data_IF_417287610370
#
_entry.id   IF_417287610370
#
_cell.length_a   1.000
_cell.length_b   1.000
_cell.length_c   1.000
_cell.angle_alpha   90.00
_cell.angle_beta   90.00
_cell.angle_gamma   90.00
#
_symmetry.space_group_name_H-M   'P 1'
#
loop_
_entity.id
_entity.type
_entity.pdbx_description
1 polymer ?
#
# COMPACT_ATOMS: atom_id res chain seq x y z
N UNK A 1 7.34 -10.04 -13.52
CA UNK A 1 8.04 -8.84 -14.05
C UNK A 1 6.69 -8.31 -14.47
N UNK A 2 6.14 -8.52 -15.96
CA UNK A 2 5.82 -8.52 -16.49
C UNK A 2 4.80 -7.15 -16.25
N UNK A 3 3.97 -7.35 -14.98
CA UNK A 3 2.90 -6.39 -14.19
C UNK A 3 3.41 -5.15 -14.19
N UNK A 4 4.46 -5.06 -13.94
CA UNK A 4 5.08 -3.90 -12.85
C UNK A 4 5.48 -3.15 -14.77
N UNK A 5 5.86 -3.59 -15.33
CA UNK A 5 6.20 -3.21 -16.64
C UNK A 5 5.10 -2.27 -17.19
N UNK A 6 3.75 -2.71 -17.66
CA UNK A 6 2.88 -2.07 -17.77
C UNK A 6 2.22 -0.92 -17.06
N UNK A 7 2.47 -1.07 -15.69
CA UNK A 7 2.06 0.64 -15.05
C UNK A 7 3.85 1.13 -14.98
N UNK A 8 4.62 0.94 -15.24
CA UNK A 8 5.93 2.05 -15.52
C UNK A 8 6.88 1.63 -14.23
N UNK A 9 6.95 0.40 -13.47
CA UNK A 9 7.29 0.00 -12.28
C UNK A 9 8.92 -0.04 -12.46
N UNK A 10 9.75 0.51 -12.43
CA UNK A 10 10.91 0.51 -12.59
C UNK A 10 12.30 -0.05 -11.99
N UNK A 11 12.13 -0.05 -10.85
CA UNK A 11 12.90 -1.06 -9.72
C UNK A 11 11.69 -2.06 -8.74
N UNK A 12 12.20 -3.33 -8.54
CA UNK A 12 12.02 -4.16 -7.80
C UNK A 12 12.84 -5.07 -6.96
N UNK A 13 12.23 -4.94 -5.52
CA UNK A 13 13.19 -5.24 -4.40
C UNK A 13 12.88 -6.52 -4.28
N UNK A 14 13.16 -7.89 -4.34
CA UNK A 14 12.99 -8.97 -3.63
C UNK A 14 13.57 -9.09 -2.40
N UNK A 15 12.62 -9.61 -1.61
CA UNK A 15 13.12 -9.90 0.15
C UNK A 15 13.80 -11.28 0.27
N UNK A 16 13.16 -12.06 -0.87
CA UNK A 16 13.36 -13.63 -0.70
C UNK A 16 12.90 -14.65 0.48
N UNK A 17 11.75 -14.01 1.05
CA UNK A 17 11.16 -15.06 1.88
C UNK A 17 9.63 -15.34 1.47
N UNK A 18 9.96 -16.91 1.49
CA UNK A 18 8.78 -17.43 1.06
C UNK A 18 7.53 -17.64 1.21
N UNK A 19 7.09 -17.97 0.54
CA UNK A 19 5.53 -18.09 1.08
C UNK A 19 5.14 -19.75 1.14
N UNK A 20 5.21 -20.50 1.86
CA UNK A 20 4.97 -21.61 1.93
C UNK A 20 3.85 -22.43 1.74
N UNK A 21 2.94 -21.38 2.50
CA UNK A 21 1.28 -21.53 2.71
C UNK A 21 0.39 -20.57 2.82
N UNK A 22 -0.78 -20.76 2.36
CA UNK A 22 -1.92 -20.06 2.36
C UNK A 22 -2.45 -20.18 3.85
N UNK A 23 -2.55 -18.84 4.94
CA UNK A 23 -2.99 -19.20 5.93
C UNK A 23 -3.00 -17.70 6.24
N UNK A 24 -4.48 -17.81 7.18
CA UNK A 24 -4.72 -16.11 7.64
C UNK A 24 -4.00 -15.66 8.83
N UNK A 25 -3.22 -16.45 10.01
CA UNK A 25 -2.51 -16.48 11.17
C UNK A 25 -0.72 -15.86 10.75
N UNK A 26 -0.88 -14.86 11.24
CA UNK A 26 0.13 -13.44 11.41
C UNK A 26 1.60 -14.74 12.01
N UNK A 27 1.16 -15.14 13.31
CA UNK A 27 2.51 -15.71 13.55
C UNK A 27 3.06 -16.65 12.90
N UNK A 28 2.05 -17.87 12.12
CA UNK A 28 2.55 -19.00 11.48
C UNK A 28 3.54 -17.99 10.81
N UNK A 29 3.48 -16.86 9.77
CA UNK A 29 4.51 -15.98 8.94
C UNK A 29 5.54 -15.91 10.04
N UNK A 30 5.37 -15.25 10.68
CA UNK A 30 6.52 -14.27 11.70
C UNK A 30 7.45 -15.35 12.48
N UNK A 31 7.00 -16.53 12.79
CA UNK A 31 7.93 -17.90 13.92
C UNK A 31 8.34 -19.17 13.22
N UNK A 32 7.84 -19.17 11.74
CA UNK A 32 8.16 -20.52 10.79
C UNK A 32 8.70 -20.33 9.51
N UNK A 33 8.15 -18.65 9.26
CA UNK A 33 8.45 -18.76 7.43
C UNK A 33 9.32 -17.35 7.22
N UNK A 34 9.16 -16.36 7.95
CA UNK A 34 10.22 -15.17 7.37
C UNK A 34 10.77 -14.57 9.04
N UNK A 35 12.21 -14.60 8.35
CA UNK A 35 12.59 -13.66 9.41
C UNK A 35 12.20 -12.35 9.37
N UNK A 36 12.15 -12.22 10.16
CA UNK A 36 11.41 -10.36 10.76
C UNK A 36 12.56 -9.73 10.52
N UNK A 37 13.58 -9.95 11.56
CA UNK A 37 14.75 -8.74 10.94
C UNK A 37 15.73 -8.18 10.02
N UNK A 38 15.54 -9.43 9.34
CA UNK A 38 15.89 -9.81 7.82
C UNK A 38 14.89 -8.66 7.18
N UNK A 39 13.81 -9.38 7.30
CA UNK A 39 13.26 -7.86 6.78
C UNK A 39 12.77 -6.68 6.93
N UNK A 40 12.96 -6.31 8.06
CA UNK A 40 13.29 -5.24 8.61
C UNK A 40 14.34 -4.30 7.90
N UNK A 41 15.60 -5.04 7.93
CA UNK A 41 16.99 -4.71 7.23
C UNK A 41 16.98 -4.27 5.74
N UNK A 42 15.93 -5.15 5.37
CA UNK A 42 15.84 -4.99 3.60
C UNK A 42 14.68 -3.78 3.33
N UNK A 43 13.72 -3.83 4.50
CA UNK A 43 12.84 -2.25 4.21
C UNK A 43 13.70 -0.89 4.51
N UNK A 44 14.30 -1.48 5.37
CA UNK A 44 15.20 0.14 5.72
C UNK A 44 16.47 -0.05 4.60
N UNK A 45 16.85 -0.63 4.05
CA UNK A 45 17.75 -0.22 2.97
C UNK A 45 17.08 0.34 1.71
N UNK A 46 15.80 -0.72 1.34
CA UNK A 46 14.96 -0.12 0.31
C UNK A 46 14.69 1.10 0.60
N UNK A 47 14.15 1.92 1.54
CA UNK A 47 13.76 3.23 1.88
C UNK A 47 15.03 4.10 1.71
N UNK A 48 16.32 3.56 2.41
CA UNK A 48 17.15 4.43 2.27
C UNK A 48 18.18 4.63 0.66
N UNK A 49 17.93 3.92 0.30
CA UNK A 49 18.62 3.49 -0.97
C UNK A 49 18.39 3.38 -2.49
N UNK A 50 17.08 2.90 -2.56
CA UNK A 50 16.19 2.48 -3.24
C UNK A 50 15.85 3.43 -4.56
N UNK A 51 15.85 5.09 -3.69
CA UNK A 51 15.18 6.05 -4.61
C UNK A 51 16.58 6.71 -4.92
N UNK A 52 17.78 6.37 -4.43
CA UNK A 52 19.22 7.30 -4.50
C UNK A 52 18.59 8.81 -2.83
N UNK A 53 19.76 9.44 -3.30
CA UNK A 53 19.60 10.86 -2.37
C UNK A 53 18.49 11.09 -2.15
N UNK A 54 16.73 11.24 -3.00
CA UNK A 54 15.86 11.72 -3.15
C UNK A 54 14.74 11.11 -1.71
N UNK A 55 15.25 10.22 -1.62
CA UNK A 55 14.82 9.01 -1.20
C UNK A 55 13.03 9.03 -1.24
N UNK A 56 11.87 8.37 -0.48
CA UNK A 56 11.00 8.62 -0.78
C UNK A 56 9.60 9.06 -0.32
N UNK A 57 8.46 9.91 -0.97
CA UNK A 57 7.70 10.90 -0.30
C UNK A 57 6.78 9.95 0.60
N UNK A 58 6.50 9.11 -0.15
CA UNK A 58 4.83 8.11 -0.41
C UNK A 58 5.37 6.51 -0.03
N UNK A 59 4.87 6.16 1.01
CA UNK A 59 5.04 4.37 0.94
C UNK A 59 3.40 3.99 1.00
N UNK A 60 3.01 2.98 -0.40
CA UNK A 60 1.84 2.34 -0.21
C UNK A 60 1.86 0.59 -0.09
N UNK A 61 1.08 0.44 1.60
CA UNK A 61 1.49 -0.90 1.90
C UNK A 61 -0.27 -1.53 2.17
N UNK A 62 0.18 -2.65 1.78
CA UNK A 62 -1.23 -3.44 1.95
C UNK A 62 -1.81 -3.27 3.14
N UNK A 63 -3.20 -2.61 3.34
CA UNK A 63 -3.54 -2.54 4.61
C UNK A 63 -3.62 -3.70 5.49
N UNK A 64 -3.05 -3.43 7.17
CA UNK A 64 -3.31 -5.09 7.35
C UNK A 64 -4.41 -5.38 7.51
N UNK A 65 -5.10 -6.67 7.58
CA UNK A 65 -6.65 -7.43 7.75
C UNK A 65 -6.74 -8.45 8.23
N UNK A 66 -7.34 -9.17 9.25
CA UNK A 66 -7.57 -10.75 9.55
C UNK A 66 -7.73 -11.33 9.23
N UNK A 67 -8.94 -10.77 7.59
CA UNK A 67 -9.50 -11.54 6.60
C UNK A 67 -8.45 -11.79 5.53
N UNK A 68 -7.15 -10.88 5.31
CA UNK A 68 -6.35 -11.04 4.24
C UNK A 68 -5.37 -12.08 4.44
N UNK A 69 -4.76 -12.70 3.69
CA UNK A 69 -3.60 -13.81 3.53
C UNK A 69 -2.69 -13.03 4.51
N UNK A 70 -2.29 -14.25 5.51
CA UNK A 70 -0.88 -13.68 6.88
C UNK A 70 0.33 -13.11 5.93
N UNK A 71 0.74 -12.97 4.80
CA UNK A 71 1.75 -12.75 4.41
C UNK A 71 1.13 -11.11 3.63
N UNK A 72 0.42 -11.07 3.80
CA UNK A 72 -0.45 -9.35 3.13
C UNK A 72 -0.37 -8.72 4.78
N UNK A 73 -0.66 -9.23 5.41
CA UNK A 73 -0.88 -8.61 6.67
C UNK A 73 0.57 -8.24 7.56
N UNK A 74 1.35 -9.25 7.54
CA UNK A 74 2.55 -9.29 7.93
C UNK A 74 3.59 -8.23 7.54
N UNK A 75 3.20 -8.29 6.19
CA UNK A 75 4.14 -7.19 4.80
C UNK A 75 3.94 -5.84 5.94
N UNK A 76 2.82 -5.26 5.82
CA UNK A 76 1.54 -4.12 5.85
C UNK A 76 2.24 -3.82 7.86
N UNK A 77 2.72 -4.82 8.78
CA UNK A 77 3.51 -4.64 9.25
C UNK A 77 5.03 -4.68 9.87
N UNK A 78 5.07 -5.13 9.27
CA UNK A 78 6.73 -5.20 9.38
C UNK A 78 6.75 -3.67 8.60
N UNK A 79 6.80 -3.27 7.77
CA UNK A 79 6.68 -1.64 6.93
C UNK A 79 6.23 -0.46 7.84
N UNK A 80 5.21 -1.25 9.10
CA UNK A 80 4.89 0.22 9.83
C UNK A 80 5.86 0.32 10.69
N UNK A 81 6.55 -1.09 11.44
CA UNK A 81 7.81 -1.49 12.30
C UNK A 81 8.76 -0.43 11.70
N UNK A 82 9.10 -0.80 10.38
CA UNK A 82 10.30 0.21 9.87
C UNK A 82 10.33 1.47 10.00
N UNK A 83 9.06 2.03 9.65
CA UNK A 83 8.94 3.46 9.63
C UNK A 83 9.06 3.91 11.22
N UNK A 84 8.09 3.12 12.05
CA UNK A 84 8.81 3.29 13.78
C UNK A 84 9.89 3.25 14.01
N UNK A 85 11.23 2.27 13.37
CA UNK A 85 12.36 2.73 13.99
C UNK A 85 13.27 3.79 13.16
N UNK A 86 12.68 3.54 11.88
CA UNK A 86 13.53 4.78 10.93
C UNK A 86 13.29 6.05 12.02
N UNK A 87 11.87 6.90 12.58
CA UNK A 87 11.26 7.56 13.09
C UNK A 87 12.16 8.26 14.77
N UNK A 88 12.41 6.98 15.49
CA UNK A 88 13.21 6.62 16.53
C UNK A 88 14.41 7.26 16.49
N UNK A 89 15.31 6.27 15.32
CA UNK A 89 16.62 6.80 14.97
C UNK A 89 16.95 8.26 14.77
N UNK A 90 16.00 9.00 14.41
CA UNK A 90 16.39 10.62 13.99
C UNK A 90 17.38 10.74 13.36
N UNK A 91 17.92 10.17 12.18
CA UNK A 91 19.19 10.42 11.35
C UNK A 91 18.64 11.55 10.32
N UNK A 92 19.48 12.70 9.59
CA UNK A 92 19.17 13.78 9.32
C UNK A 92 19.18 13.19 7.17
N UNK A 93 19.67 11.87 7.53
CA UNK A 93 20.19 11.76 5.92
C UNK A 93 18.90 10.71 5.60
N UNK A 94 17.85 9.83 6.29
CA UNK A 94 16.95 9.14 5.48
C UNK A 94 15.99 10.30 5.49
N UNK A 95 15.22 10.44 4.01
CA UNK A 95 13.96 10.58 4.08
C UNK A 95 12.86 9.67 4.22
N UNK A 96 11.98 9.98 5.80
CA UNK A 96 11.04 9.00 6.04
C UNK A 96 9.91 9.01 5.36
N UNK A 97 9.53 8.21 4.30
CA UNK A 97 8.21 8.22 3.41
C UNK A 97 6.61 8.58 4.56
N UNK A 98 5.91 9.14 4.09
CA UNK A 98 4.66 8.92 4.73
C UNK A 98 4.18 7.74 4.47
N UNK A 99 3.18 6.85 5.30
CA UNK A 99 3.24 5.40 4.86
C UNK A 99 1.35 5.65 5.20
N UNK A 100 0.78 4.89 3.83
CA UNK A 100 -0.86 4.97 3.75
C UNK A 100 -1.11 3.49 3.41
N UNK A 101 -2.12 2.91 3.67
CA UNK A 101 -2.60 1.24 3.65
C UNK A 101 -3.51 1.27 2.07
N UNK A 102 -3.27 0.87 1.30
CA UNK A 102 -4.42 0.40 0.49
C UNK A 102 -4.98 -0.82 0.83
N UNK A 103 -6.30 -1.21 1.07
CA UNK A 103 -7.33 -1.84 1.25
C UNK A 103 -7.23 -3.24 0.26
N UNK A 104 -7.59 -4.48 0.70
CA UNK A 104 -8.50 -4.68 -0.54
C UNK A 104 -9.28 -5.51 -0.58
N UNK A 105 -10.15 -4.97 0.32
CA UNK A 105 -11.37 -5.41 0.67
C UNK A 105 -11.99 -3.83 1.04
N UNK A 106 -13.48 -3.51 0.35
CA UNK A 106 -14.11 -2.70 0.77
C UNK A 106 -14.77 -2.63 2.08
N UNK A 107 -14.44 -1.30 2.78
CA UNK A 107 -14.72 -1.14 4.61
C UNK A 107 -15.37 -0.28 4.41
N UNK A 108 -17.06 -0.46 5.14
CA UNK A 108 -17.96 0.47 5.39
C UNK A 108 -17.44 1.43 6.81
N UNK A 109 -16.20 0.99 7.90
CA UNK A 109 -16.11 1.73 8.64
C UNK A 109 -14.40 1.49 8.78
N UNK A 110 -13.49 2.28 9.21
CA UNK A 110 -12.03 2.95 9.12
C UNK A 110 -11.67 1.32 9.65
N UNK A 111 -10.72 0.44 9.88
CA UNK A 111 -10.15 -0.65 10.61
C UNK A 111 -9.60 -0.13 11.86
N UNK A 112 -10.00 -1.53 12.91
CA UNK A 112 -8.81 -0.66 14.45
C UNK A 112 -8.09 -1.78 14.46
N UNK A 113 -7.33 -1.78 15.42
CA UNK A 113 -6.00 -2.50 15.85
C UNK A 113 -5.88 -2.38 17.14
N UNK A 114 -6.16 -3.40 18.64
CA UNK A 114 -6.30 -2.73 18.95
C UNK A 114 -4.80 -3.79 20.26
N UNK A 115 -4.63 -4.98 19.15
CA UNK A 115 -3.69 -5.35 19.31
C UNK A 115 -2.30 -4.86 18.82
N UNK A 116 -2.14 -4.04 17.92
CA UNK A 116 -1.05 -3.45 17.16
C UNK A 116 -1.18 -1.91 16.95
N UNK A 117 -0.82 -1.35 17.46
CA UNK A 117 -1.00 0.85 17.81
C UNK A 117 0.11 1.32 16.46
N UNK A 118 0.68 0.21 16.25
CA UNK A 118 1.61 1.17 14.69
C UNK A 118 0.48 1.25 13.41
N UNK A 119 -0.34 -0.22 13.16
CA UNK A 119 -1.39 0.20 12.25
C UNK A 119 -2.10 1.00 12.60
N UNK A 120 -2.34 1.57 13.69
CA UNK A 120 -3.71 2.46 14.14
C UNK A 120 -3.98 3.84 12.73
N UNK A 121 -5.03 3.55 12.45
CA UNK A 121 -5.50 4.64 11.82
C UNK A 121 -5.62 5.60 12.02
N UNK A 122 -5.64 6.68 11.18
CA UNK A 122 -5.53 8.32 11.55
C UNK A 122 -7.13 8.65 12.01
N UNK A 123 -7.34 9.32 12.56
CA UNK A 123 -9.29 9.63 12.77
C UNK A 123 -9.09 10.73 12.68
N UNK A 124 -9.77 11.95 11.76
CA UNK A 124 -10.07 13.16 12.05
C UNK A 124 -11.87 13.51 11.59
N UNK A 125 -12.38 14.25 12.23
CA UNK A 125 -13.95 14.45 11.77
C UNK A 125 -13.94 14.90 10.24
N UNK A 126 -12.81 15.24 9.24
CA UNK A 126 -13.35 15.48 8.37
C UNK A 126 -12.38 14.83 7.40
N UNK A 127 -11.64 13.93 7.70
CA UNK A 127 -11.23 12.38 6.67
C UNK A 127 -10.84 11.53 7.20
N UNK A 128 -11.45 10.30 7.06
CA UNK A 128 -11.12 8.96 7.79
C UNK A 128 -10.96 8.10 6.67
N UNK A 129 -10.95 8.42 5.07
CA UNK A 129 -10.48 7.18 4.03
C UNK A 129 -10.13 8.31 3.12
N UNK A 130 -9.37 7.60 1.45
CA UNK A 130 -8.71 8.39 0.20
C UNK A 130 -9.27 7.31 -0.71
N UNK A 131 -9.89 7.59 -1.10
CA UNK A 131 -10.54 6.81 -2.62
C UNK A 131 -9.76 6.97 -4.26
N UNK A 132 -9.55 6.15 -4.99
CA UNK A 132 -9.43 6.30 -6.28
C UNK A 132 -10.15 5.59 -7.09
N UNK A 133 -10.49 6.02 -8.22
CA UNK A 133 -11.85 5.49 -8.88
C UNK A 133 -11.73 4.79 -9.91
N UNK A 134 -11.71 3.45 -9.91
CA UNK A 134 -11.09 1.98 -10.89
C UNK A 134 -11.96 2.37 -12.56
N UNK A 135 -13.04 3.08 -12.07
CA UNK A 135 -13.88 3.62 -13.67
C UNK A 135 -13.45 4.45 -14.19
N UNK A 136 -12.24 5.52 -14.14
CA UNK A 136 -12.00 6.54 -14.41
C UNK A 136 -11.37 6.43 -15.88
N UNK A 137 -11.69 7.01 -17.19
CA UNK A 137 -11.45 7.01 -18.17
C UNK A 137 -10.15 7.57 -18.62
N UNK A 138 -9.54 6.37 -19.36
CA UNK A 138 -8.05 6.65 -19.92
C UNK A 138 -8.17 7.77 -20.81
N UNK A 139 -6.99 8.89 -21.04
CA UNK A 139 -6.93 9.90 -21.31
C UNK A 139 -6.92 9.41 -23.42
N UNK A 140 -7.93 10.04 -24.29
CA UNK A 140 -8.17 9.45 -25.51
C UNK A 140 -8.54 8.26 -26.19
N UNK A 141 -8.80 7.26 -24.58
CA UNK A 141 -9.68 6.25 -25.29
C UNK A 141 -11.16 6.05 -24.12
N UNK A 142 -11.90 6.37 -24.99
CA UNK A 142 -13.62 6.32 -24.36
C UNK A 142 -14.47 5.40 -23.74
N UNK A 143 -13.55 4.16 -24.64
CA UNK A 143 -13.60 2.67 -24.12
C UNK A 143 -13.01 2.29 -22.66
N UNK A 144 -12.33 2.59 -22.44
CA UNK A 144 -10.68 2.04 -21.44
C UNK A 144 -11.04 2.97 -20.57
N UNK A 145 -10.97 1.94 -19.09
CA UNK A 145 -10.70 2.99 -17.73
C UNK A 145 -9.46 1.76 -17.13
N UNK A 146 -9.20 2.52 -16.19
CA UNK A 146 -8.50 1.71 -15.47
C UNK A 146 -8.35 0.37 -14.78
N UNK A 147 -9.61 0.05 -14.89
CA UNK A 147 -9.55 -1.53 -15.06
C UNK A 147 -9.70 -2.16 -16.36
N UNK A 148 -8.96 -1.04 -16.94
CA UNK A 148 -8.57 -2.35 -18.19
C UNK A 148 -7.22 -2.80 -17.89
N UNK A 149 -6.25 -1.35 -17.25
CA UNK A 149 -5.09 -1.52 -17.26
C UNK A 149 -4.61 -2.83 -15.87
N UNK A 150 -5.70 -3.11 -14.85
CA UNK A 150 -5.76 -4.00 -13.88
C UNK A 150 -5.84 -5.52 -14.49
N UNK A 151 -6.52 -5.57 -15.83
CA UNK A 151 -7.09 -6.81 -16.47
C UNK A 151 -5.66 -6.79 -17.16
N UNK A 152 -4.55 -6.17 -17.86
CA UNK A 152 -3.69 -6.26 -18.87
C UNK A 152 -2.35 -6.72 -17.55
N UNK A 153 -2.71 -6.50 -16.33
CA UNK A 153 -1.52 -6.70 -15.09
C UNK A 153 -2.22 -8.04 -14.60
N UNK A 154 -3.38 -8.76 -14.58
CA UNK A 154 -4.10 -9.41 -14.47
C UNK A 154 -3.41 -10.87 -14.93
N UNK A 155 -3.46 -10.32 -16.77
CA UNK A 155 -3.51 -11.40 -17.69
C UNK A 155 -1.62 -11.84 -17.66
N UNK A 156 -0.56 -10.77 -17.00
CA UNK A 156 0.36 -11.12 -17.30
C UNK A 156 1.24 -12.02 -16.03
N UNK A 157 -0.05 -12.65 -14.97
CA UNK A 157 -0.02 -13.66 -14.22
C UNK A 157 -0.28 -14.68 -14.20
N UNK A 158 -0.36 -15.66 -14.61
CA UNK A 158 -0.96 -16.92 -14.55
C UNK A 158 -1.91 -17.45 -13.86
N UNK A 159 -1.40 -17.24 -12.82
CA UNK A 159 -2.07 -17.74 -11.59
C UNK A 159 -3.21 -16.48 -11.16
N UNK A 160 -3.30 -15.50 -11.63
CA UNK A 160 -4.07 -14.67 -11.41
C UNK A 160 -5.29 -14.29 -12.37
N UNK A 161 -4.93 -14.92 -13.53
CA UNK A 161 -6.36 -14.86 -14.27
C UNK A 161 -7.58 -14.83 -14.24
N UNK A 162 -7.75 -15.71 -12.62
CA UNK A 162 -8.79 -16.12 -12.33
C UNK A 162 -9.75 -14.60 -11.51
N UNK A 163 -9.09 -13.15 -11.09
CA UNK A 163 -9.22 -12.16 -10.87
C UNK A 163 -10.04 -11.23 -11.80
N UNK A 164 -9.26 -11.71 -13.34
CA UNK A 164 -10.62 -10.75 -14.25
C UNK A 164 -11.89 -10.84 -14.15
N UNK A 165 -12.90 -12.08 -14.10
CA UNK A 165 -14.22 -11.92 -13.74
C UNK A 165 -14.21 -11.00 -12.59
N UNK A 166 -13.49 -11.26 -11.64
CA UNK A 166 -14.25 -10.27 -10.34
C UNK A 166 -14.02 -8.87 -10.83
N UNK A 167 -12.53 -8.31 -11.53
CA UNK A 167 -12.30 -7.27 -11.84
C UNK A 167 -13.46 -6.73 -13.03
N UNK A 168 -13.88 -7.35 -13.63
CA UNK A 168 -14.64 -6.91 -14.71
C UNK A 168 -16.35 -6.70 -14.01
N UNK A 169 -16.72 -7.77 -13.17
CA UNK A 169 -18.14 -7.89 -12.74
C UNK A 169 -19.14 -7.10 -11.42
N UNK A 170 -17.75 -7.20 -10.57
CA UNK A 170 -17.90 -6.35 -9.28
C UNK A 170 -18.19 -5.12 -9.62
N UNK A 171 -19.03 -4.47 -9.35
CA UNK A 171 -19.69 -3.12 -9.13
C UNK A 171 -19.11 -2.15 -7.77
N UNK A 172 -19.00 -3.12 -6.59
CA UNK A 172 -18.69 -2.83 -5.58
C UNK A 172 -17.07 -2.60 -4.99
N UNK A 173 -16.49 -2.74 -5.85
CA UNK A 173 -14.83 -2.39 -6.21
C UNK A 173 -14.79 -1.44 -7.29
N UNK A 174 -15.52 -0.80 -7.58
CA UNK A 174 -15.42 0.38 -8.38
C UNK A 174 -14.37 1.66 -7.87
N UNK A 175 -14.32 1.49 -6.53
CA UNK A 175 -13.39 2.50 -5.99
C UNK A 175 -12.22 1.46 -4.90
N UNK A 176 -11.13 1.63 -5.26
CA UNK A 176 -10.22 1.35 -4.19
C UNK A 176 -10.40 2.24 -3.18
N UNK A 177 -9.85 1.75 -1.66
CA UNK A 177 -9.93 2.63 -0.71
C UNK A 177 -8.07 2.79 0.14
N UNK A 178 -7.78 3.57 0.37
CA UNK A 178 -6.62 4.13 0.69
C UNK A 178 -7.05 4.68 2.32
N UNK A 179 -6.13 4.18 3.48
CA UNK A 179 -5.90 4.47 5.05
C UNK A 179 -5.13 5.81 5.35
N UNK A 180 -4.74 6.64 6.21
CA UNK A 180 -4.03 7.27 6.38
C UNK A 180 -3.56 6.91 8.11
N UNK A 181 -2.25 6.54 8.35
CA UNK A 181 -1.80 5.62 9.57
C UNK A 181 -1.77 6.92 10.87
N UNK A 182 -1.83 7.05 11.88
CA UNK A 182 -1.52 7.73 12.59
C UNK A 182 0.00 7.58 13.22
N UNK A 183 0.67 6.85 12.73
CA UNK A 183 2.22 6.71 13.11
C UNK A 183 2.89 7.71 12.11
N UNK A 184 2.45 8.45 11.09
CA UNK A 184 2.94 9.95 10.29
C UNK A 184 2.61 10.59 11.11
N UNK A 185 1.82 11.18 12.03
CA UNK A 185 1.97 12.28 12.76
C UNK A 185 2.63 12.53 14.45
N UNK A 186 3.47 11.34 14.40
CA UNK A 186 4.56 10.70 15.34
C UNK A 186 5.62 12.06 15.16
N UNK A 187 5.96 12.61 14.43
CA UNK A 187 6.96 13.44 13.58
C UNK A 187 6.50 14.76 13.26
N UNK A 188 5.94 15.52 14.05
CA UNK A 188 5.27 16.83 14.18
C UNK A 188 5.21 17.74 12.92
N UNK A 189 5.15 17.11 11.29
CA UNK A 189 5.00 18.22 10.43
C UNK A 189 3.81 17.93 9.84
N UNK A 190 2.56 18.85 10.05
CA UNK A 190 1.20 19.02 9.64
C UNK A 190 1.09 18.92 7.90
N UNK A 191 2.35 18.50 7.41
CA UNK A 191 2.48 18.87 5.65
C UNK A 191 2.14 17.32 5.32
N UNK A 192 2.31 16.86 6.33
CA UNK A 192 2.33 14.98 5.26
C UNK A 192 0.66 14.18 5.14
N UNK A 193 -0.24 14.49 6.00
CA UNK A 193 -1.91 14.59 6.00
C UNK A 193 -2.41 15.40 4.48
N UNK A 194 -1.53 16.87 4.04
CA UNK A 194 -1.59 17.60 3.63
C UNK A 194 -1.33 16.96 2.45
N UNK A 195 -0.28 16.75 1.91
CA UNK A 195 0.17 16.10 0.34
C UNK A 195 -0.74 14.86 0.17
N UNK A 196 -0.69 13.90 1.04
CA UNK A 196 -1.90 13.21 0.69
C UNK A 196 -2.98 13.49 -0.09
N UNK A 197 -3.17 14.31 0.44
CA UNK A 197 -5.12 15.32 0.53
C UNK A 197 -5.15 15.95 -0.97
N UNK A 198 -3.98 17.07 -1.05
CA UNK A 198 -3.75 17.08 -2.22
C UNK A 198 -3.26 16.22 -3.84
N UNK A 199 -2.55 15.34 -3.26
CA UNK A 199 -2.44 14.06 -4.36
C UNK A 199 -3.89 13.21 -4.47
N UNK A 200 -4.83 12.98 -3.56
CA UNK A 200 -5.94 12.41 -4.44
C UNK A 200 -6.82 13.46 -5.05
N UNK A 201 -6.93 14.89 -4.54
CA UNK A 201 -7.14 15.65 -5.31
C UNK A 201 -6.99 16.26 -6.64
N UNK A 202 -5.32 16.00 -6.45
CA UNK A 202 -4.71 15.78 -8.19
C UNK A 202 -5.45 14.56 -8.83
N UNK A 203 -5.70 13.70 -8.28
CA UNK A 203 -6.06 11.85 -9.06
C UNK A 203 -7.04 12.60 -9.55
N UNK A 204 -8.01 12.91 -8.23
CA UNK A 204 -9.36 13.47 -9.01
C UNK A 204 -9.82 14.44 -9.70
N UNK A 205 -8.42 15.39 -9.92
CA UNK A 205 -8.71 16.62 -11.07
C UNK A 205 -8.14 16.40 -12.44
N UNK A 206 -7.25 15.75 -12.60
CA UNK A 206 -6.65 15.25 -13.73
C UNK A 206 -7.35 14.61 -14.75
N UNK A 207 -8.87 14.32 -14.40
CA UNK A 207 -9.74 13.94 -14.89
C UNK A 207 -11.30 14.63 -15.44
N UNK A 208 -11.05 15.72 -15.15
CA UNK A 208 -12.32 16.95 -15.59
C UNK A 208 -11.19 17.71 -16.95
N UNK A 209 -10.59 17.65 -17.79
CA UNK A 209 -10.53 17.97 -18.77
C UNK A 209 -10.04 16.77 -19.66
#
# INVERSE_FOLDING_TARGET
MGSGRIVGIRKFFFYDQFDLEYSRDTNSVLSKQWNKEWVIGRFHDTIRHGNGARGYDLMIIMLPNVNSHGHHTVSGLLALETISRLQQMKSADIVIPTVIGGSEFVLNQPPTYPENQLAEVFRNTTVNEFRFNLRWKLIDAPIANYQTILCWMAAEHKTQGGLIPELCTDSTRDNEQYFYFTINERDSHSSRLLMVQELFTQLANIHEH
#
